data_IF_404680072524
#
_entry.id   IF_404680072524
#
_cell.length_a   1.000
_cell.length_b   1.000
_cell.length_c   1.000
_cell.angle_alpha   90.00
_cell.angle_beta   90.00
_cell.angle_gamma   90.00
#
_symmetry.space_group_name_H-M   'P 1'
#
loop_
_entity.id
_entity.type
_entity.pdbx_description
1 polymer ?
#
# COMPACT_ATOMS: atom_id res chain seq x y z
N UNK A 1 9.92 11.92 20.23
CA UNK A 1 8.82 11.42 19.67
C UNK A 1 8.79 10.10 19.58
N UNK A 2 7.69 9.54 20.36
CA UNK A 2 6.99 7.89 20.19
C UNK A 2 6.33 7.60 18.92
N UNK A 3 6.82 7.24 18.57
CA UNK A 3 5.80 6.71 17.57
C UNK A 3 5.72 4.90 16.99
N UNK A 4 4.46 4.48 16.62
CA UNK A 4 3.96 3.38 16.32
C UNK A 4 3.83 2.64 15.21
N UNK A 5 4.36 1.39 14.36
CA UNK A 5 4.22 1.05 13.02
C UNK A 5 3.01 0.08 13.12
N UNK A 6 1.91 0.27 12.15
CA UNK A 6 0.84 -1.77 12.25
C UNK A 6 2.00 -2.43 11.53
N UNK A 7 3.10 -2.26 11.69
CA UNK A 7 3.91 -3.60 10.61
C UNK A 7 4.41 -4.14 12.15
N UNK A 8 4.93 -5.85 12.02
CA UNK A 8 5.50 -6.58 12.73
C UNK A 8 6.95 -5.83 12.74
N UNK A 9 7.64 -6.20 13.62
CA UNK A 9 9.06 -5.92 14.05
C UNK A 9 9.72 -6.80 13.01
N UNK A 10 9.55 -7.86 12.30
CA UNK A 10 10.00 -8.48 11.77
C UNK A 10 10.16 -8.26 10.11
N UNK A 11 9.04 -7.44 10.22
CA UNK A 11 8.70 -6.66 8.66
C UNK A 11 9.40 -5.69 7.89
N UNK A 12 9.94 -5.81 6.46
CA UNK A 12 10.88 -5.18 5.68
C UNK A 12 10.22 -3.70 5.72
N UNK A 13 8.36 -3.32 6.01
CA UNK A 13 7.91 -2.25 6.28
C UNK A 13 8.27 -1.54 7.28
N UNK A 14 8.91 -2.16 8.44
CA UNK A 14 9.29 -1.75 9.95
C UNK A 14 10.72 -1.18 9.37
N UNK A 15 11.24 -2.25 8.34
CA UNK A 15 12.75 -1.32 7.89
C UNK A 15 12.54 -0.05 7.19
N UNK A 16 11.70 0.34 6.67
CA UNK A 16 11.06 1.14 5.96
C UNK A 16 11.44 2.42 6.96
N UNK A 17 10.26 2.35 8.00
CA UNK A 17 10.16 3.44 9.24
C UNK A 17 11.60 3.77 9.71
N UNK A 18 12.54 2.58 9.85
CA UNK A 18 13.68 2.82 10.91
C UNK A 18 14.28 4.12 9.74
N UNK A 19 14.04 3.34 8.64
CA UNK A 19 15.03 4.49 7.55
C UNK A 19 15.08 6.46 7.45
N UNK A 20 13.46 6.27 7.72
CA UNK A 20 12.93 7.49 7.55
C UNK A 20 13.75 8.16 9.03
N UNK A 21 13.50 7.58 10.11
CA UNK A 21 13.25 7.88 11.51
C UNK A 21 15.38 8.18 12.03
N UNK A 22 15.98 7.67 11.44
CA UNK A 22 17.15 7.72 10.83
C UNK A 22 17.59 9.09 10.41
N UNK A 23 16.84 8.73 9.14
CA UNK A 23 17.25 10.35 8.29
C UNK A 23 16.81 11.62 8.53
N UNK A 24 15.48 11.58 9.33
CA UNK A 24 15.32 12.62 10.61
C UNK A 24 16.21 13.18 11.59
N UNK A 25 16.98 12.23 12.33
CA UNK A 25 18.00 12.77 13.22
C UNK A 25 19.32 12.62 12.38
N UNK A 26 19.55 12.40 11.16
CA UNK A 26 21.10 12.84 10.86
C UNK A 26 20.65 14.34 10.05
N UNK A 27 19.84 14.46 9.88
CA UNK A 27 19.18 15.99 8.60
C UNK A 27 19.00 17.12 9.57
N UNK A 28 18.35 16.54 10.98
CA UNK A 28 18.59 17.65 12.10
C UNK A 28 19.52 17.96 12.44
N UNK A 29 20.55 17.22 12.26
CA UNK A 29 21.91 16.94 13.34
C UNK A 29 21.76 16.71 15.37
N UNK A 30 20.50 15.58 15.58
CA UNK A 30 20.02 15.06 16.41
C UNK A 30 18.77 15.85 17.52
N UNK A 31 18.33 17.34 16.57
CA UNK A 31 17.71 17.80 17.25
C UNK A 31 16.48 17.59 17.27
N UNK A 32 15.85 16.47 16.30
CA UNK A 32 14.39 15.81 16.77
C UNK A 32 14.77 14.00 16.47
N UNK A 33 14.46 13.83 17.09
CA UNK A 33 14.52 12.25 17.36
C UNK A 33 13.03 11.50 17.41
N UNK A 34 12.97 10.48 16.61
CA UNK A 34 11.66 9.81 16.63
C UNK A 34 12.15 8.42 17.09
N UNK A 35 11.22 7.81 17.95
CA UNK A 35 11.46 6.38 18.26
C UNK A 35 10.79 5.50 17.51
N UNK A 36 11.18 4.48 17.25
CA UNK A 36 10.26 3.79 16.04
C UNK A 36 9.58 2.67 16.56
N UNK A 37 8.67 2.20 17.18
CA UNK A 37 8.20 1.04 17.88
C UNK A 37 7.31 0.15 17.04
N UNK A 38 7.41 -1.44 16.84
CA UNK A 38 6.81 -2.06 15.83
C UNK A 38 5.65 -2.02 16.75
N UNK A 39 4.53 -2.56 15.39
CA UNK A 39 2.88 -3.68 16.21
C UNK A 39 3.15 -4.02 17.22
N UNK A 40 1.94 -3.47 18.14
CA UNK A 40 1.73 -4.01 19.25
C UNK A 40 2.57 -3.65 20.72
N UNK A 41 3.58 -2.62 20.26
CA UNK A 41 4.43 -1.87 21.13
C UNK A 41 3.67 -1.49 22.61
N UNK A 42 2.49 -0.82 21.96
CA UNK A 42 1.87 0.21 23.06
C UNK A 42 0.20 0.06 22.77
N UNK A 43 -0.03 0.25 21.49
CA UNK A 43 -1.50 -0.14 20.94
C UNK A 43 -1.74 -1.18 19.88
N UNK A 44 -3.05 -2.20 19.58
CA UNK A 44 -3.01 -2.72 18.63
C UNK A 44 -2.44 -2.23 17.13
N UNK A 45 -1.92 -3.23 16.46
CA UNK A 45 -1.86 -2.45 14.81
C UNK A 45 -2.58 -1.36 13.93
N UNK A 46 -3.93 -2.05 14.09
CA UNK A 46 -5.13 -1.09 13.80
C UNK A 46 -5.34 -0.10 14.42
N UNK A 47 -4.83 0.01 15.80
CA UNK A 47 -5.46 0.91 17.01
C UNK A 47 -4.38 2.36 16.99
N UNK A 48 -3.38 2.00 16.06
CA UNK A 48 -2.40 3.59 15.95
C UNK A 48 -2.99 4.76 15.35
N UNK A 49 -4.14 4.79 14.49
CA UNK A 49 -4.82 6.07 13.85
C UNK A 49 -5.44 6.39 15.44
N UNK A 50 -6.42 6.40 16.32
CA UNK A 50 -7.04 6.35 16.95
C UNK A 50 -5.92 6.82 18.21
N UNK A 51 -5.19 6.32 18.65
CA UNK A 51 -3.83 6.18 19.44
C UNK A 51 -3.02 7.96 19.55
N UNK A 52 -2.40 7.78 17.43
CA UNK A 52 -2.08 9.02 17.09
C UNK A 52 -2.98 10.28 17.56
N UNK A 53 -4.38 10.18 17.08
CA UNK A 53 -5.33 11.60 16.91
C UNK A 53 -5.17 11.61 18.57
N UNK A 54 -5.33 11.15 19.47
CA UNK A 54 -5.71 11.37 20.82
C UNK A 54 -4.36 11.30 21.51
N UNK A 55 -3.31 11.72 20.86
CA UNK A 55 -1.97 11.37 21.75
C UNK A 55 -1.70 10.54 22.47
N UNK A 56 -1.61 9.63 22.28
CA UNK A 56 -1.34 8.18 23.08
C UNK A 56 0.09 7.82 22.21
N UNK A 57 0.39 8.69 21.27
CA UNK A 57 1.68 8.31 20.84
C UNK A 57 1.39 9.06 19.98
N UNK A 58 2.43 10.00 19.77
CA UNK A 58 3.03 11.01 18.86
C UNK A 58 2.75 10.71 17.76
N UNK A 59 2.62 9.77 17.02
CA UNK A 59 2.53 10.00 15.43
C UNK A 59 3.11 7.93 15.69
N UNK A 60 2.26 7.80 13.90
CA UNK A 60 2.58 6.57 13.73
C UNK A 60 2.42 6.17 11.84
N UNK A 61 3.55 4.84 11.26
CA UNK A 61 3.81 4.53 10.31
C UNK A 61 2.71 3.17 9.75
N UNK A 62 1.91 3.48 9.12
CA UNK A 62 0.17 3.09 8.66
C UNK A 62 0.35 2.96 7.34
N UNK A 63 -0.75 2.55 6.83
CA UNK A 63 -1.70 2.69 5.90
C UNK A 63 -2.97 3.11 5.80
N UNK A 64 -3.35 3.71 4.79
CA UNK A 64 -4.93 4.71 5.08
C UNK A 64 -5.93 4.37 4.54
N UNK A 65 -5.74 2.69 3.38
CA UNK A 65 -7.20 1.70 3.15
C UNK A 65 -7.00 0.89 4.97
N UNK A 66 -6.48 0.86 5.87
CA UNK A 66 -6.82 0.35 7.25
C UNK A 66 -7.80 0.92 7.73
N UNK A 67 -8.25 2.24 7.08
CA UNK A 67 -9.19 3.02 7.94
C UNK A 67 -10.38 3.00 6.83
N UNK A 68 -11.17 2.27 5.99
CA UNK A 68 -11.88 1.71 4.74
C UNK A 68 -13.04 1.92 6.01
N UNK A 69 -12.99 1.60 7.04
CA UNK A 69 -14.45 1.22 8.18
C UNK A 69 -15.08 2.28 8.25
N UNK A 70 -13.63 3.64 8.14
CA UNK A 70 -14.34 4.93 8.76
C UNK A 70 -14.82 5.72 7.65
N UNK A 71 -13.95 5.58 6.69
CA UNK A 71 -14.43 5.97 5.62
C UNK A 71 -13.63 5.70 3.99
N UNK A 72 -14.76 4.93 3.40
CA UNK A 72 -14.10 3.94 2.06
C UNK A 72 -13.19 5.58 1.58
N UNK A 73 -13.54 6.70 1.55
CA UNK A 73 -12.49 7.70 0.78
C UNK A 73 -11.00 7.46 1.08
N UNK A 74 -10.80 6.69 2.15
CA UNK A 74 -9.16 6.40 2.86
C UNK A 74 -8.88 5.46 1.47
N UNK A 75 -9.21 4.63 0.62
CA UNK A 75 -8.42 3.50 -0.22
C UNK A 75 -8.30 4.86 -1.25
N UNK A 76 -8.43 5.83 -1.85
CA UNK A 76 -8.23 6.59 -2.59
C UNK A 76 -6.60 7.27 -2.37
N UNK A 77 -6.28 7.37 -0.81
CA UNK A 77 -4.84 8.26 -0.84
C UNK A 77 -4.06 7.26 -0.48
N UNK A 78 -3.87 5.88 -1.07
CA UNK A 78 -3.30 4.72 -1.06
C UNK A 78 -2.30 4.14 -2.09
N UNK A 79 -3.02 4.94 -3.21
CA UNK A 79 -2.75 5.08 -4.89
C UNK A 79 -4.41 3.92 -5.25
N UNK A 80 -4.87 3.66 -4.38
CA UNK A 80 -6.52 2.82 -4.92
C UNK A 80 -6.24 1.68 -5.77
N UNK A 81 -7.27 0.99 -5.93
CA UNK A 81 -7.52 -0.29 -6.81
C UNK A 81 -6.95 0.17 -8.25
N UNK A 82 -6.26 -0.44 -9.09
CA UNK A 82 -6.54 -0.06 -10.46
C UNK A 82 -5.15 1.53 -11.00
N UNK A 83 -4.69 1.25 -9.51
CA UNK A 83 -3.97 2.64 -9.58
C UNK A 83 -4.31 3.97 -9.81
N UNK A 84 -5.54 4.08 -9.67
CA UNK A 84 -6.05 5.30 -9.85
C UNK A 84 -6.16 6.31 -11.53
N UNK A 85 -6.81 5.49 -11.98
CA UNK A 85 -7.32 5.71 -13.52
C UNK A 85 -5.76 5.47 -14.43
N UNK A 86 -4.67 4.43 -13.85
CA UNK A 86 -3.88 4.18 -14.54
C UNK A 86 -2.35 4.72 -14.34
N UNK A 87 -2.45 5.69 -13.23
CA UNK A 87 -1.02 6.20 -12.85
C UNK A 87 -0.52 5.34 -12.13
N UNK A 88 0.75 5.73 -12.16
CA UNK A 88 2.06 4.85 -11.79
C UNK A 88 2.38 5.16 -10.44
N UNK A 89 2.80 4.53 -10.00
CA UNK A 89 3.61 5.02 -8.67
C UNK A 89 3.55 6.74 -8.90
N UNK A 90 4.60 7.10 -9.61
CA UNK A 90 5.43 8.00 -9.89
C UNK A 90 4.42 9.41 -10.28
N UNK A 91 3.34 8.74 -11.00
CA UNK A 91 2.05 9.72 -11.52
C UNK A 91 1.31 9.91 -9.71
N UNK A 92 1.18 8.77 -9.35
CA UNK A 92 0.81 9.18 -8.07
C UNK A 92 0.87 9.88 -7.30
N UNK A 93 2.55 10.23 -7.06
CA UNK A 93 3.00 11.00 -6.02
C UNK A 93 3.05 12.49 -7.38
N UNK A 94 3.13 12.77 -7.78
CA UNK A 94 2.76 13.79 -8.55
C UNK A 94 1.34 14.52 -8.57
N UNK A 95 0.22 13.56 -7.91
CA UNK A 95 -0.84 14.09 -7.75
C UNK A 95 -1.00 14.78 -6.46
N UNK A 96 -0.12 13.62 -5.77
CA UNK A 96 -0.16 13.95 -4.31
C UNK A 96 0.83 15.24 -3.93
N UNK A 97 1.87 15.32 -4.58
CA UNK A 97 2.53 17.11 -4.54
C UNK A 97 2.25 18.24 -5.38
N UNK A 98 1.62 17.89 -6.19
CA UNK A 98 1.29 19.14 -7.53
C UNK A 98 0.01 19.01 -7.84
N UNK A 99 -1.17 17.94 -7.44
CA UNK A 99 -2.57 17.60 -7.71
C UNK A 99 -3.24 18.18 -6.96
N UNK A 100 -2.64 18.82 -5.44
CA UNK A 100 -3.62 19.05 -4.47
C UNK A 100 -3.86 18.03 -3.75
N UNK A 101 -3.42 16.62 -3.83
CA UNK A 101 -3.76 15.67 -3.22
C UNK A 101 -3.17 15.43 -2.07
N UNK A 102 -1.77 15.78 -1.31
CA UNK A 102 -1.75 16.48 -0.12
C UNK A 102 -2.79 17.56 0.73
N UNK A 103 -3.15 18.61 0.01
CA UNK A 103 -4.68 18.95 0.86
C UNK A 103 -5.77 18.34 1.02
N UNK A 104 -5.83 17.20 -0.28
CA UNK A 104 -7.29 16.43 0.42
C UNK A 104 -7.34 15.75 1.21
N UNK A 105 -5.72 15.26 1.60
CA UNK A 105 -5.27 13.99 2.68
C UNK A 105 -5.31 14.51 3.61
N UNK A 106 -4.89 16.07 4.21
CA UNK A 106 -5.43 16.79 5.43
C UNK A 106 -6.61 16.48 5.97
N UNK A 107 -7.47 17.47 4.39
CA UNK A 107 -8.96 17.58 4.44
C UNK A 107 -9.63 16.16 5.01
N UNK A 108 -9.10 15.06 4.70
CA UNK A 108 -9.36 13.53 4.62
C UNK A 108 -9.37 13.31 6.18
N UNK A 109 -8.46 13.61 7.03
CA UNK A 109 -8.09 13.10 8.20
C UNK A 109 -8.82 14.05 9.00
N UNK A 110 -8.73 15.78 9.00
CA UNK A 110 -9.00 16.34 10.04
C UNK A 110 -10.48 16.84 9.59
N UNK A 111 -10.89 17.09 8.79
CA UNK A 111 -12.73 17.46 8.35
C UNK A 111 -13.61 16.04 8.29
N UNK A 112 -13.37 15.26 6.93
CA UNK A 112 -14.27 13.92 6.89
C UNK A 112 -14.25 13.09 7.80
N UNK A 113 -13.17 12.79 8.67
CA UNK A 113 -12.96 12.08 10.24
C UNK A 113 -12.73 12.50 11.12
N UNK A 114 -12.49 13.63 11.20
CA UNK A 114 -12.57 14.51 12.22
C UNK A 114 -11.11 14.31 13.49
N UNK A 115 -10.10 13.69 12.95
CA UNK A 115 -9.18 13.50 13.71
C UNK A 115 -7.59 14.42 13.84
N UNK A 116 -7.50 14.73 14.69
CA UNK A 116 -6.09 15.40 15.15
C UNK A 116 -5.00 14.91 14.60
N UNK A 117 -4.87 14.48 13.01
CA UNK A 117 -3.60 14.03 12.45
C UNK A 117 -3.15 14.74 11.06
N UNK A 118 -2.18 14.53 10.66
CA UNK A 118 -1.17 15.18 9.78
C UNK A 118 -0.51 14.43 9.14
N UNK A 119 -1.05 14.21 8.00
CA UNK A 119 -0.21 12.99 7.37
C UNK A 119 0.64 13.18 6.16
N UNK A 120 1.22 12.10 5.45
CA UNK A 120 2.12 12.72 4.70
C UNK A 120 2.58 11.15 4.05
N UNK A 121 3.21 11.00 2.61
CA UNK A 121 3.11 9.61 2.40
C UNK A 121 4.68 9.44 2.58
N UNK A 122 4.75 8.35 2.74
CA UNK A 122 6.41 7.88 3.51
C UNK A 122 7.25 6.40 2.38
N UNK A 123 5.74 5.33 2.05
CA UNK A 123 6.57 3.96 1.46
C UNK A 123 6.08 3.66 0.45
N UNK A 124 6.90 3.62 -0.54
CA UNK A 124 6.61 2.45 -1.95
C UNK A 124 6.44 0.95 -1.50
N UNK A 125 5.75 0.72 -1.98
CA UNK A 125 5.10 -0.65 -1.38
C UNK A 125 4.61 -1.35 -2.65
N UNK A 126 4.58 -0.59 -3.82
CA UNK A 126 3.77 -1.39 -5.26
C UNK A 126 4.61 -1.72 -6.25
N UNK A 127 4.38 -2.24 -7.20
CA UNK A 127 3.14 -2.99 -7.30
C UNK A 127 3.16 -4.10 -6.83
N UNK A 128 2.29 -4.64 -6.33
CA UNK A 128 1.80 -5.81 -5.29
C UNK A 128 1.33 -6.96 -5.95
N UNK A 129 2.02 -8.10 -5.38
CA UNK A 129 1.37 -9.54 -6.06
C UNK A 129 -0.03 -9.42 -5.90
N UNK A 130 -1.01 -10.10 -7.14
CA UNK A 130 -2.06 -10.69 -6.56
C UNK A 130 -2.38 -11.98 -5.36
N UNK A 131 -0.98 -12.53 -4.99
CA UNK A 131 -0.86 -12.98 -3.40
C UNK A 131 -0.75 -14.65 -4.16
N UNK A 132 -1.04 -15.40 -2.38
CA UNK A 132 -0.41 -16.50 -2.71
C UNK A 132 -1.51 -17.77 -3.02
N UNK A 133 -1.96 -18.42 -3.35
CA UNK A 133 -3.26 -19.62 -3.72
C UNK A 133 -3.14 -20.67 -3.01
N UNK A 134 -3.88 -21.14 -2.64
CA UNK A 134 -3.76 -23.10 -2.45
C UNK A 134 -3.97 -23.73 -3.45
N UNK A 135 -4.65 -23.61 -4.73
CA UNK A 135 -4.74 -24.10 -5.90
C UNK A 135 -4.76 -22.81 -6.56
N UNK A 136 -3.92 -23.01 -8.20
CA UNK A 136 -4.01 -22.49 -9.44
C UNK A 136 -5.69 -21.54 -9.69
N UNK A 137 -5.41 -20.58 -10.24
CA UNK A 137 -6.79 -19.18 -10.33
C UNK A 137 -6.41 -19.19 -12.10
N UNK A 138 -7.25 -19.63 -12.49
CA UNK A 138 -6.71 -19.31 -14.26
C UNK A 138 -7.88 -17.96 -14.43
N UNK A 139 -9.17 -17.82 -14.29
CA UNK A 139 -9.72 -16.63 -14.37
C UNK A 139 -10.44 -16.30 -13.10
N UNK A 140 -11.14 -15.00 -13.61
CA UNK A 140 -12.67 -14.41 -12.43
C UNK A 140 -12.72 -14.71 -11.91
N UNK A 141 -13.42 -16.09 -12.35
CA UNK A 141 -14.11 -17.06 -11.45
C UNK A 141 -14.09 -18.14 -10.57
N UNK A 142 -12.76 -18.15 -10.69
CA UNK A 142 -11.78 -19.21 -9.68
C UNK A 142 -11.72 -18.44 -8.16
N UNK A 143 -12.30 -17.29 -8.06
CA UNK A 143 -12.44 -16.47 -7.25
C UNK A 143 -13.40 -17.23 -6.09
N UNK A 144 -14.72 -17.63 -7.06
CA UNK A 144 -15.73 -18.07 -6.09
C UNK A 144 -15.83 -19.00 -4.96
N UNK A 145 -15.96 -19.15 -3.83
CA UNK A 145 -15.26 -19.69 -2.53
C UNK A 145 -14.31 -19.91 -2.01
N UNK A 146 -13.27 -19.02 -3.11
CA UNK A 146 -12.13 -18.78 -2.43
C UNK A 146 -12.09 -18.19 -0.86
N UNK A 147 -11.41 -18.42 0.49
CA UNK A 147 -11.55 -18.20 1.42
C UNK A 147 -10.20 -17.17 1.50
N UNK A 148 -10.00 -16.05 1.12
CA UNK A 148 -9.06 -15.17 0.70
C UNK A 148 -8.65 -13.65 2.03
N UNK A 149 -7.83 -14.08 2.36
CA UNK A 149 -6.93 -12.70 2.71
C UNK A 149 -7.15 -11.94 2.42
N UNK A 150 -7.28 -10.61 2.06
CA UNK A 150 -6.88 -9.29 1.59
C UNK A 150 -7.23 -8.04 2.37
N UNK A 151 -6.66 -6.92 1.79
CA UNK A 151 -6.72 -5.63 3.00
C UNK A 151 -7.63 -4.89 2.38
N UNK A 152 -7.81 -3.84 2.86
CA UNK A 152 -8.63 -2.62 1.98
C UNK A 152 -10.02 -3.01 1.53
N UNK A 153 -10.13 -2.12 0.69
CA UNK A 153 -11.48 -2.65 -0.10
C UNK A 153 -11.39 -3.59 -1.12
N UNK A 154 -9.94 -3.84 -1.72
CA UNK A 154 -9.77 -4.71 -2.76
C UNK A 154 -10.71 -6.18 -2.22
N UNK A 155 -11.21 -6.19 -0.68
CA UNK A 155 -12.04 -7.07 0.12
C UNK A 155 -13.61 -7.01 -0.97
N UNK A 156 -13.97 -5.82 -1.44
CA UNK A 156 -15.38 -6.14 -1.71
C UNK A 156 -14.93 -6.12 -2.94
N UNK A 157 -14.47 -6.32 -3.61
CA UNK A 157 -14.16 -6.48 -5.00
C UNK A 157 -14.23 -7.79 -6.08
N UNK A 158 -13.16 -8.42 -4.50
CA UNK A 158 -13.37 -10.09 -4.72
C UNK A 158 -14.33 -10.76 -3.93
N UNK A 159 -15.44 -9.99 -3.27
CA UNK A 159 -16.66 -10.46 -2.28
C UNK A 159 -17.18 -10.50 -3.66
N UNK A 160 -17.56 -9.54 -4.36
CA UNK A 160 -18.35 -9.24 -5.75
C UNK A 160 -17.61 -10.75 -6.51
N UNK A 161 -16.50 -10.89 -6.47
CA UNK A 161 -16.21 -12.44 -7.17
C UNK A 161 -16.87 -13.49 -6.59
N UNK A 162 -17.24 -13.49 -5.34
CA UNK A 162 -17.92 -14.97 -5.28
C UNK A 162 -16.37 -15.16 -3.72
N UNK A 163 -15.59 -14.77 -3.48
CA UNK A 163 -14.53 -14.95 -2.64
C UNK A 163 -15.60 -14.71 -1.40
N UNK A 164 -14.78 -15.48 -0.37
CA UNK A 164 -14.95 -15.13 1.20
C UNK A 164 -13.86 -14.34 1.80
N UNK A 165 -14.28 -13.43 1.40
CA UNK A 165 -12.94 -12.50 1.99
C UNK A 165 -12.76 -12.32 3.78
N UNK A 166 -11.46 -11.83 4.64
CA UNK A 166 -11.28 -11.55 5.46
C UNK A 166 -10.28 -10.76 5.50
N UNK A 167 -10.25 -9.70 6.51
CA UNK A 167 -8.96 -8.82 6.75
C UNK A 167 -8.72 -9.68 8.06
N UNK A 168 -7.16 -9.59 8.66
CA UNK A 168 -6.34 -9.62 9.40
C UNK A 168 -5.13 -8.72 9.42
N UNK A 169 -4.37 -8.58 10.26
CA UNK A 169 -3.40 -8.33 10.56
C UNK A 169 -2.40 -8.91 10.36
N UNK A 170 -1.00 -8.48 9.61
CA UNK A 170 0.12 -9.50 8.81
C UNK A 170 0.68 -10.44 9.85
N UNK A 171 0.88 -10.40 11.21
CA UNK A 171 1.45 -11.31 12.00
C UNK A 171 0.27 -12.51 12.48
N UNK A 172 -1.26 -12.01 11.80
CA UNK A 172 -2.74 -13.15 11.57
C UNK A 172 -2.36 -13.85 10.57
N UNK A 173 -1.79 -14.28 9.31
CA UNK A 173 -2.08 -14.53 8.01
C UNK A 173 -1.40 -16.05 8.06
N UNK A 174 -0.40 -15.84 8.52
CA UNK A 174 0.58 -17.21 8.03
C UNK A 174 -0.25 -18.36 9.03
N UNK A 175 -0.45 -18.16 10.72
CA UNK A 175 -0.89 -18.78 11.51
C UNK A 175 -2.18 -19.21 11.54
N UNK A 176 -3.47 -18.26 10.36
CA UNK A 176 -4.88 -18.60 9.91
C UNK A 176 -4.04 -19.59 8.78
N UNK A 177 -3.51 -18.96 7.92
CA UNK A 177 -3.40 -20.07 6.59
C UNK A 177 -2.51 -21.40 6.86
N UNK A 178 -2.06 -21.87 8.12
CA UNK A 178 -1.97 -23.13 8.67
C UNK A 178 -2.59 -23.68 9.16
N UNK A 179 -3.93 -23.55 9.96
CA UNK A 179 -4.72 -23.80 10.82
C UNK A 179 -6.01 -24.07 9.68
N UNK A 180 -5.60 -23.85 8.02
CA UNK A 180 -6.78 -24.00 6.96
C UNK A 180 -8.17 -23.04 7.28
N UNK A 181 -7.83 -21.28 8.28
CA UNK A 181 -8.89 -20.81 7.90
C UNK A 181 -8.94 -20.37 6.73
N UNK A 182 -8.10 -19.92 6.18
CA UNK A 182 -7.56 -19.40 4.53
C UNK A 182 -7.17 -19.87 3.16
N UNK A 183 -7.83 -19.90 2.15
CA UNK A 183 -7.12 -20.93 1.26
C UNK A 183 -6.30 -19.58 0.03
N UNK A 184 -6.50 -18.77 0.51
CA UNK A 184 -5.69 -17.82 0.00
C UNK A 184 -5.01 -16.49 0.92
N UNK A 185 -3.89 -15.59 0.31
CA UNK A 185 -3.63 -14.28 0.94
C UNK A 185 -2.92 -13.45 -0.07
N UNK A 186 -3.10 -12.10 -0.05
CA UNK A 186 -2.02 -11.52 -0.78
C UNK A 186 -1.59 -10.68 0.60
N UNK A 187 -0.42 -10.15 0.73
CA UNK A 187 0.15 -9.16 1.39
C UNK A 187 0.96 -7.63 0.88
N UNK A 188 2.29 -8.05 0.62
CA UNK A 188 3.05 -7.25 -0.64
C UNK A 188 3.34 -7.66 -1.58
N UNK A 189 4.92 -8.27 -1.49
CA UNK A 189 5.62 -8.71 -2.93
C UNK A 189 6.42 -9.56 -2.55
N UNK A 190 7.22 -10.00 -3.59
CA UNK A 190 7.72 -11.58 -3.60
C UNK A 190 8.99 -11.29 -1.84
N UNK A 191 9.55 -10.02 -1.85
CA UNK A 191 10.24 -10.57 -0.68
C UNK A 191 9.86 -10.34 1.05
N UNK A 192 8.58 -9.43 0.94
CA UNK A 192 8.20 -9.28 1.66
C UNK A 192 7.03 -10.95 2.23
N UNK A 193 6.47 -11.23 1.42
CA UNK A 193 5.65 -12.79 1.18
C UNK A 193 6.86 -13.36 1.56
N UNK A 194 7.97 -13.53 0.98
CA UNK A 194 8.68 -14.86 1.36
C UNK A 194 9.53 -14.42 2.81
N UNK A 195 9.83 -13.21 3.24
CA UNK A 195 10.10 -12.89 4.69
C UNK A 195 9.22 -13.34 6.17
N UNK A 196 7.61 -13.24 5.43
CA UNK A 196 6.30 -13.89 6.04
C UNK A 196 6.09 -14.77 5.91
N UNK A 197 6.81 -16.10 5.52
CA UNK A 197 6.93 -17.67 5.42
C UNK A 197 5.68 -17.95 4.21
N UNK A 198 4.79 -17.29 3.37
CA UNK A 198 3.87 -18.09 2.69
C UNK A 198 4.39 -18.69 1.68
N UNK A 199 5.32 -18.86 1.15
CA UNK A 199 6.09 -20.10 0.29
C UNK A 199 5.93 -21.17 1.18
N UNK A 200 6.07 -21.02 2.34
CA UNK A 200 5.79 -22.67 2.85
C UNK A 200 4.80 -23.66 2.93
N UNK A 201 3.51 -22.40 2.90
CA UNK A 201 2.44 -22.96 2.46
C UNK A 201 1.86 -23.08 1.38
N UNK A 202 2.16 -22.18 0.58
CA UNK A 202 1.18 -22.09 -0.72
C UNK A 202 2.52 -22.10 -1.62
N UNK A 203 2.18 -22.48 -3.08
CA UNK A 203 3.41 -22.90 -4.10
C UNK A 203 2.93 -21.75 -5.22
N UNK A 204 1.54 -21.47 -5.30
CA UNK A 204 1.25 -20.79 -6.56
C UNK A 204 1.04 -19.13 -6.09
N UNK A 205 1.93 -18.05 -6.65
CA UNK A 205 2.21 -16.87 -6.39
C UNK A 205 1.51 -16.52 -8.27
N UNK A 206 0.62 -15.57 -7.85
CA UNK A 206 0.79 -14.26 -8.91
C UNK A 206 0.94 -13.29 -8.78
N UNK A 207 1.39 -12.42 -9.94
CA UNK A 207 1.60 -11.02 -9.96
C UNK A 207 1.37 -10.42 -11.50
N UNK A 208 1.26 -9.29 -11.57
CA UNK A 208 1.01 -8.89 -10.94
C UNK A 208 -0.91 -8.44 -10.00
N UNK A 209 -1.27 -8.00 -9.11
CA UNK A 209 -2.07 -7.38 -8.12
C UNK A 209 -2.83 -6.09 -8.34
N UNK A 210 -3.71 -6.63 -9.49
CA UNK A 210 -4.63 -4.74 -9.72
C UNK A 210 -5.15 -4.18 -8.85
N UNK A 211 -5.63 -4.84 -7.37
CA UNK A 211 -5.60 -3.92 -6.18
C UNK A 211 -4.68 -2.92 -5.47
N UNK A 212 -3.25 -3.40 -5.69
CA UNK A 212 -2.44 -2.60 -5.34
C UNK A 212 -1.27 -2.41 -6.49
N UNK A 213 -2.13 -2.32 -7.81
CA UNK A 213 -0.90 -1.74 -8.58
C UNK A 213 0.19 -0.57 -8.70
N UNK A 214 -0.38 0.20 -7.85
CA UNK A 214 0.21 1.49 -6.64
C UNK A 214 -0.10 1.36 -5.38
N UNK A 215 0.92 1.10 -4.56
CA UNK A 215 0.58 1.26 -2.76
C UNK A 215 1.73 2.57 -2.71
N UNK A 216 0.78 3.27 -1.63
CA UNK A 216 1.12 4.37 -0.84
C UNK A 216 1.26 4.21 0.38
N UNK A 217 2.18 3.90 1.56
CA UNK A 217 1.80 4.09 3.11
C UNK A 217 2.15 5.57 3.37
N UNK A 218 1.46 5.85 4.70
CA UNK A 218 1.50 7.24 4.86
C UNK A 218 2.27 6.72 6.30
N UNK A 219 2.49 8.24 7.21
CA UNK A 219 3.12 8.60 8.41
C UNK A 219 2.37 9.57 8.75
N UNK A 220 1.69 9.56 10.20
CA UNK A 220 1.03 10.10 10.46
C UNK A 220 1.59 11.33 11.66
N UNK A 221 1.51 12.45 12.24
CA UNK A 221 1.18 13.08 13.39
C UNK A 221 0.73 12.99 13.62
N UNK A 222 0.64 13.40 15.41
CA UNK A 222 -0.12 14.13 15.82
C UNK A 222 -0.38 15.45 15.68
N UNK A 223 -1.39 16.03 15.50
CA UNK A 223 -1.53 17.40 14.61
C UNK A 223 -0.74 18.58 15.57
N UNK A 224 -1.24 18.32 17.29
CA UNK A 224 -0.35 19.25 18.23
C UNK A 224 1.10 19.46 17.98
N UNK A 225 1.83 18.14 18.17
CA UNK A 225 2.95 17.54 18.27
C UNK A 225 3.57 18.15 16.58
N UNK A 226 2.94 18.08 15.53
CA UNK A 226 3.63 18.74 14.08
C UNK A 226 3.57 20.15 14.63
N UNK A 227 2.50 20.86 14.69
CA UNK A 227 2.60 22.22 15.22
C UNK A 227 3.37 23.01 15.82
N UNK A 228 4.04 22.13 16.57
CA UNK A 228 4.95 22.90 17.70
C UNK A 228 6.23 22.67 17.28
N UNK A 229 6.61 21.81 16.25
CA UNK A 229 7.82 21.43 15.41
C UNK A 229 8.40 23.32 14.73
N UNK A 230 9.38 23.68 15.20
CA UNK A 230 9.74 24.51 14.38
C UNK A 230 9.54 24.51 13.12
N UNK A 231 9.64 25.61 11.85
CA UNK A 231 9.62 25.17 10.53
C UNK A 231 10.63 24.76 10.11
N UNK A 232 11.48 24.60 10.34
CA UNK A 232 12.85 23.94 9.78
C UNK A 232 13.00 22.67 10.18
N UNK A 233 12.17 22.02 11.39
CA UNK A 233 12.44 20.55 11.56
C UNK A 233 11.12 19.80 10.78
N UNK A 234 10.20 20.78 10.25
CA UNK A 234 8.70 20.24 10.02
C UNK A 234 9.54 20.38 8.31
N UNK A 235 10.30 21.08 7.63
CA UNK A 235 10.95 21.05 6.11
C UNK A 235 11.39 19.55 6.80
N UNK A 236 12.38 19.58 7.70
CA UNK A 236 13.15 18.44 7.55
C UNK A 236 12.66 17.07 7.45
N UNK A 237 11.50 16.34 8.45
CA UNK A 237 10.70 15.98 8.31
C UNK A 237 9.97 15.72 6.73
N UNK A 238 9.54 16.88 6.34
CA UNK A 238 8.99 16.09 4.75
C UNK A 238 10.21 15.94 4.09
N UNK A 239 11.32 16.34 3.80
CA UNK A 239 12.51 16.06 3.11
C UNK A 239 12.95 14.60 3.18
N UNK A 240 12.88 14.15 4.14
CA UNK A 240 13.23 12.92 5.20
C UNK A 240 12.23 11.82 4.61
N UNK A 241 10.95 12.43 4.67
CA UNK A 241 10.13 11.39 3.86
C UNK A 241 10.37 11.44 2.46
N UNK A 242 10.20 11.93 1.46
CA UNK A 242 10.64 12.06 0.33
C UNK A 242 12.10 11.06 0.00
N UNK A 243 13.09 11.76 0.94
CA UNK A 243 14.20 10.66 0.62
C UNK A 243 14.14 9.27 0.80
N UNK A 244 13.65 9.30 2.22
CA UNK A 244 12.74 7.66 2.05
C UNK A 244 11.87 7.06 1.20
N UNK A 245 11.14 7.45 0.38
CA UNK A 245 9.91 7.43 -0.46
C UNK A 245 11.01 6.26 -1.63
N UNK A 246 11.96 7.53 -1.81
CA UNK A 246 12.68 7.16 -3.19
C UNK A 246 13.87 6.26 -3.09
N UNK A 247 14.58 6.38 -2.24
CA UNK A 247 15.65 5.34 -1.54
C UNK A 247 15.06 4.00 -0.98
N UNK A 248 13.57 3.90 -0.71
CA UNK A 248 12.98 2.63 -0.53
C UNK A 248 12.62 2.30 -1.68
N UNK A 249 11.79 2.75 -2.57
CA UNK A 249 11.44 2.35 -3.85
C UNK A 249 12.55 1.59 -4.70
N UNK A 250 14.05 2.03 -4.87
CA UNK A 250 15.22 1.11 -5.56
C UNK A 250 15.48 0.29 -4.90
N UNK A 251 15.88 0.22 -3.34
CA UNK A 251 16.24 -0.88 -2.43
C UNK A 251 14.85 -2.07 -2.75
N UNK A 252 13.63 -1.56 -2.74
CA UNK A 252 12.31 -2.44 -2.89
C UNK A 252 12.21 -3.42 -3.96
N UNK A 253 12.35 -2.97 -5.43
CA UNK A 253 12.69 -3.36 -6.36
C UNK A 253 13.73 -4.40 -6.73
N UNK A 254 15.12 -3.91 -6.14
CA UNK A 254 16.07 -4.49 -6.57
C UNK A 254 15.46 -6.07 -5.09
N UNK A 255 15.57 -5.90 -4.06
CA UNK A 255 14.81 -6.73 -2.99
C UNK A 255 13.88 -8.20 -3.50
N UNK A 256 12.85 -7.21 -4.45
CA UNK A 256 11.64 -8.10 -4.99
C UNK A 256 12.24 -8.63 -5.42
N UNK A 257 13.14 -8.47 -6.79
CA UNK A 257 13.67 -9.34 -7.98
C UNK A 257 14.85 -10.28 -7.52
N UNK A 258 15.24 -10.31 -6.44
CA UNK A 258 16.44 -11.54 -5.66
C UNK A 258 15.12 -12.23 -4.95
N UNK A 259 14.30 -11.69 -4.38
CA UNK A 259 13.67 -12.75 -3.81
C UNK A 259 12.85 -13.97 -4.95
N UNK A 260 12.01 -12.88 -6.10
CA UNK A 260 11.44 -14.00 -6.98
C UNK A 260 12.40 -14.91 -7.68
N UNK A 261 13.79 -14.70 -7.57
CA UNK A 261 15.18 -15.90 -7.92
C UNK A 261 14.86 -16.71 -6.93
N UNK A 262 14.89 -16.29 -5.38
CA UNK A 262 15.04 -17.43 -4.49
C UNK A 262 13.82 -18.25 -4.26
N UNK A 263 12.97 -17.68 -4.90
CA UNK A 263 11.39 -18.19 -4.40
C UNK A 263 11.13 -19.64 -5.50
N UNK A 264 11.45 -18.75 -6.95
CA UNK A 264 11.60 -20.05 -7.97
C UNK A 264 12.82 -21.39 -7.75
N UNK A 265 13.97 -20.78 -7.44
CA UNK A 265 15.14 -21.59 -7.29
C UNK A 265 15.35 -22.16 -5.76
N UNK A 266 14.82 -22.04 -4.96
CA UNK A 266 14.83 -22.83 -3.62
C UNK A 266 13.81 -22.99 -3.06
N UNK A 267 12.60 -22.64 -3.47
CA UNK A 267 11.56 -22.98 -2.88
C UNK A 267 10.28 -23.25 -3.48
N UNK A 268 10.81 -23.85 -4.94
CA UNK A 268 9.87 -24.84 -5.69
C UNK A 268 8.39 -23.83 -5.96
N UNK A 269 8.66 -22.65 -5.79
CA UNK A 269 7.23 -21.64 -6.03
C UNK A 269 7.27 -21.38 -7.64
N UNK A 270 5.89 -22.01 -8.04
CA UNK A 270 5.26 -21.26 -9.06
C UNK A 270 4.68 -19.99 -9.33
N UNK A 271 5.53 -18.69 -9.50
CA UNK A 271 4.97 -17.34 -9.67
C UNK A 271 4.79 -16.95 -11.14
N UNK A 272 3.72 -16.88 -11.63
CA UNK A 272 2.51 -16.63 -12.43
C UNK A 272 2.26 -15.55 -13.00
N UNK A 273 2.00 -14.99 -13.78
CA UNK A 273 1.53 -14.19 -14.51
C UNK A 273 -0.31 -13.85 -14.43
N UNK A 274 -0.64 -13.17 -13.69
CA UNK A 274 -2.02 -12.81 -13.08
C UNK A 274 -2.91 -13.32 -14.69
N UNK A 275 -3.50 -14.12 -15.04
CA UNK A 275 -4.61 -14.05 -15.90
C UNK A 275 -4.82 -12.44 -16.21
N UNK A 276 -5.27 -12.74 -17.43
CA UNK A 276 -5.79 -10.83 -18.56
C UNK A 276 -7.38 -10.53 -17.63
N UNK A 277 -8.11 -11.78 -18.26
CA UNK A 277 -9.33 -11.44 -17.48
C UNK A 277 -9.59 -11.04 -16.09
N UNK A 278 -8.85 -11.70 -15.42
CA UNK A 278 -8.80 -10.87 -14.04
C UNK A 278 -8.46 -9.71 -14.16
N UNK A 279 -7.31 -9.25 -14.17
CA UNK A 279 -7.12 -7.62 -14.09
C UNK A 279 -8.31 -6.83 -14.46
N UNK A 280 -8.70 -7.28 -16.08
CA UNK A 280 -10.42 -6.40 -16.71
C UNK A 280 -11.41 -6.43 -15.57
N UNK A 281 -11.42 -7.41 -15.50
CA UNK A 281 -12.86 -7.74 -14.01
C UNK A 281 -12.63 -6.74 -13.09
N UNK A 282 -11.30 -7.19 -12.42
CA UNK A 282 -11.00 -6.43 -11.34
C UNK A 282 -11.38 -4.48 -11.60
N UNK A 283 -10.48 -4.26 -12.48
CA UNK A 283 -10.98 -3.06 -12.59
C UNK A 283 -12.25 -2.44 -12.89
N UNK A 284 -12.92 -3.14 -13.96
CA UNK A 284 -14.83 -3.26 -14.09
C UNK A 284 -15.13 -3.37 -12.66
N UNK A 285 -15.45 -4.05 -11.85
CA UNK A 285 -15.98 -4.08 -10.70
C UNK A 285 -15.38 -3.23 -9.87
N UNK A 286 -14.45 -2.55 -9.53
CA UNK A 286 -13.47 -1.71 -9.08
C UNK A 286 -14.32 -0.02 -9.08
N UNK A 287 -14.68 0.02 -10.39
CA UNK A 287 -14.90 1.05 -11.28
C UNK A 287 -16.64 1.10 -10.90
N UNK A 288 -17.40 0.28 -11.08
CA UNK A 288 -19.06 -0.14 -10.30
C UNK A 288 -18.47 0.31 -8.89
N UNK A 289 -18.47 -0.34 -8.27
CA UNK A 289 -18.01 0.31 -6.62
C UNK A 289 -17.66 1.93 -6.66
N UNK A 290 -17.03 2.23 -6.90
CA UNK A 290 -15.96 3.42 -6.84
C UNK A 290 -17.30 4.67 -7.73
N UNK A 291 -17.95 4.29 -8.33
CA UNK A 291 -19.32 4.95 -9.09
C UNK A 291 -20.82 4.79 -8.08
N UNK A 292 -20.45 3.62 -7.66
CA UNK A 292 -21.89 3.32 -6.63
C UNK A 292 -21.43 4.56 -4.97
N UNK A 293 -19.78 4.44 -4.53
CA UNK A 293 -19.80 5.28 -3.59
C UNK A 293 -19.70 6.64 -3.70
N UNK A 294 -18.70 7.22 -5.46
CA UNK A 294 -18.98 8.47 -5.14
C UNK A 294 -20.26 9.10 -5.48
N UNK A 295 -21.47 8.67 -5.35
CA UNK A 295 -22.90 8.97 -5.53
C UNK A 295 -23.38 9.12 -4.50
N UNK A 296 -22.94 8.97 -3.62
CA UNK A 296 -23.16 8.95 -1.88
C UNK A 296 -22.56 9.28 -0.60
N UNK A 297 -21.38 9.19 -1.51
CA UNK A 297 -20.04 10.24 -0.14
C UNK A 297 -19.52 11.31 -1.22
N UNK A 298 -19.67 12.45 -0.95
CA UNK A 298 -19.45 13.68 -1.27
C UNK A 298 -17.77 13.90 -1.46
N UNK A 299 -17.23 13.13 -0.36
CA UNK A 299 -16.13 13.56 -0.16
C UNK A 299 -14.97 12.70 -1.08
N UNK A 300 -15.57 11.64 -1.02
CA UNK A 300 -14.97 10.27 -2.24
C UNK A 300 -14.89 11.19 -3.16
N UNK A 301 -16.02 11.87 -4.04
CA UNK A 301 -15.87 12.21 -5.17
C UNK A 301 -15.43 13.35 -5.48
N UNK A 302 -15.16 13.76 -4.47
CA UNK A 302 -14.71 14.99 -4.76
C UNK A 302 -12.90 14.28 -4.79
N UNK A 303 -12.45 13.47 -4.14
CA UNK A 303 -11.04 12.71 -4.29
C UNK A 303 -10.84 12.41 -5.57
N UNK A 304 -11.65 11.50 -5.76
CA UNK A 304 -11.74 10.54 -7.07
C UNK A 304 -11.64 11.53 -8.27
N UNK A 305 -12.64 12.38 -8.35
CA UNK A 305 -12.45 13.53 -9.85
C UNK A 305 -11.17 14.21 -9.86
N UNK A 306 -11.27 14.51 -8.65
CA UNK A 306 -9.40 15.48 -8.44
C UNK A 306 -8.51 14.55 -9.51
N UNK A 307 -8.61 13.23 -8.73
CA UNK A 307 -7.27 12.06 -9.31
C UNK A 307 -7.56 11.78 -11.06
N UNK A 308 -8.84 11.72 -11.31
CA UNK A 308 -9.44 11.31 -12.53
C UNK A 308 -8.90 12.40 -13.56
N UNK A 309 -9.22 13.76 -13.24
CA UNK A 309 -8.86 15.06 -13.63
C UNK A 309 -6.96 14.82 -13.88
N UNK A 310 -6.59 14.52 -12.78
CA UNK A 310 -4.97 14.86 -12.75
C UNK A 310 -4.49 13.71 -13.68
N UNK A 311 -4.98 11.98 -13.49
CA UNK A 311 -4.25 11.58 -14.56
C UNK A 311 -4.71 11.29 -15.79
N UNK A 312 -6.21 12.01 -16.49
CA UNK A 312 -6.58 12.45 -17.37
C UNK A 312 -5.69 12.88 -18.52
N UNK A 313 -4.32 14.18 -18.15
CA UNK A 313 -3.46 14.76 -18.68
C UNK A 313 -2.22 13.85 -18.38
N UNK A 314 -1.64 12.93 -17.09
CA UNK A 314 -0.32 12.97 -16.94
C UNK A 314 -0.16 11.46 -17.56
N UNK A 315 -1.44 10.39 -17.71
CA UNK A 315 -1.54 9.52 -18.31
C UNK A 315 -1.23 8.58 -19.96
N UNK A 316 -2.33 10.02 -19.87
CA UNK A 316 -2.00 9.45 -21.40
C UNK A 316 -0.48 10.10 -22.37
N UNK A 317 0.11 11.14 -21.39
CA UNK A 317 1.22 12.10 -21.97
C UNK A 317 2.53 11.03 -21.58
N UNK A 318 2.32 10.29 -20.40
CA UNK A 318 3.17 8.95 -20.23
C UNK A 318 3.47 8.06 -21.18
N UNK A 319 2.10 7.45 -21.78
CA UNK A 319 1.90 6.65 -22.71
C UNK A 319 2.86 7.06 -23.68
N UNK A 320 3.06 8.15 -24.23
CA UNK A 320 3.47 8.55 -25.57
C UNK A 320 4.56 8.67 -25.29
N UNK A 321 5.13 9.50 -24.39
CA UNK A 321 6.67 10.14 -24.07
C UNK A 321 7.46 8.80 -23.54
N UNK A 322 7.16 7.65 -23.33
CA UNK A 322 7.95 6.51 -22.73
C UNK A 322 8.11 5.38 -23.19
N UNK A 323 8.77 5.04 -24.08
CA UNK A 323 8.85 3.83 -24.77
C UNK A 323 7.78 2.34 -23.90
N UNK A 324 7.36 1.67 -24.56
CA UNK A 324 7.10 0.89 -23.54
C UNK A 324 8.00 -0.56 -23.02
N UNK A 325 7.60 -0.88 -21.58
CA UNK A 325 8.71 -1.17 -20.80
C UNK A 325 9.51 -2.84 -21.64
N UNK A 326 8.44 -3.05 -21.61
CA UNK A 326 8.54 -4.86 -22.71
C UNK A 326 9.96 -4.87 -24.07
N UNK A 327 9.54 -3.58 -24.92
CA UNK A 327 10.62 -3.27 -25.84
C UNK A 327 11.66 -3.59 -25.69
N UNK A 328 12.75 -2.51 -24.93
CA UNK A 328 14.17 -3.05 -24.24
C UNK A 328 14.00 -4.23 -23.31
N UNK A 329 12.99 -4.17 -22.81
CA UNK A 329 13.44 -5.82 -21.86
C UNK A 329 13.19 -7.23 -22.74
N UNK A 330 12.24 -6.95 -23.34
CA UNK A 330 12.33 -8.49 -24.07
C UNK A 330 13.79 -8.39 -25.55
N UNK A 331 14.08 -7.57 -25.83
CA UNK A 331 15.35 -7.49 -26.50
C UNK A 331 16.37 -7.35 -25.50
N UNK A 332 16.91 -7.27 -24.65
CA UNK A 332 18.10 -7.33 -23.96
C UNK A 332 17.84 -8.79 -22.87
N UNK A 333 16.80 -9.30 -22.65
CA UNK A 333 16.01 -10.26 -22.04
C UNK A 333 15.21 -11.13 -22.43
N UNK A 334 15.15 -12.23 -23.59
CA UNK A 334 14.50 -12.22 -24.30
C UNK A 334 13.58 -13.67 -23.39
N UNK A 335 12.30 -14.11 -24.02
CA UNK A 335 11.49 -14.81 -23.32
C UNK A 335 12.24 -16.39 -23.41
N UNK A 336 12.45 -16.99 -22.23
CA UNK A 336 13.13 -18.64 -22.30
C UNK A 336 11.50 -19.75 -22.81
#
# INVERSE_FOLDING_TARGET
>A
LTFQATWPAGSSLFDNFKMFTAQVKKMSGGRLEIEALPAGAIVGALEVLDATSRRVIDGAHTWASYWAGKSKAAVLFTGGPGGTFGMDFTDYLGWMFEGGGLELYNEFYQKELKLNVVPYPIMYAGPQSLGWFKKPIKNWDDFKGVKFRVGGMAGEVFAKAGASVVMLAGGEILPAAERGVIDAAEWVTAGEDMKMGFHEIWKNYYMPGMHESTTVAELLFNKDVWDKLPEDLQAIVEGAAIYTIIRWQAWFNKYNAEAMKILREKHGVTIRKTPVDILYKFLETWDEIAAEEAKKNPFFKKVWDSQRKFASVVVPGRRFMFPPYSFAADYYWPKK
#
